data_IF_062101386920
#
_entry.id   IF_062101386920
#
_cell.length_a   1.000
_cell.length_b   1.000
_cell.length_c   1.000
_cell.angle_alpha   90.00
_cell.angle_beta   90.00
_cell.angle_gamma   90.00
#
_symmetry.space_group_name_H-M   'P 1'
#
loop_
_entity.id
_entity.type
_entity.pdbx_description
1 polymer ?
#
# COMPACT_ATOMS: atom_id res chain seq x y z
N UNK A 1 -50.19 -16.96 24.41
CA UNK A 1 -49.36 -17.34 22.98
C UNK A 1 -48.31 -16.20 22.44
N UNK A 2 -47.56 -16.12 23.97
CA UNK A 2 -46.72 -14.63 23.05
C UNK A 2 -44.59 -15.44 23.44
N UNK A 3 -44.73 -16.63 23.83
CA UNK A 3 -43.59 -17.28 24.09
C UNK A 3 -42.96 -18.14 22.93
N UNK A 4 -43.25 -18.47 21.96
CA UNK A 4 -42.76 -18.49 20.27
C UNK A 4 -41.81 -17.96 19.55
N UNK A 5 -42.93 -16.66 19.72
CA UNK A 5 -42.28 -15.78 18.63
C UNK A 5 -41.00 -15.25 18.78
N UNK A 6 -39.92 -15.09 20.12
CA UNK A 6 -39.03 -14.58 20.42
C UNK A 6 -37.83 -15.84 19.64
N UNK A 7 -38.32 -16.50 19.90
CA UNK A 7 -37.42 -18.12 19.29
C UNK A 7 -37.48 -18.15 18.46
N UNK A 8 -38.37 -17.89 17.35
CA UNK A 8 -38.62 -17.42 15.77
C UNK A 8 -37.53 -16.43 15.42
N UNK A 9 -37.28 -15.45 16.11
CA UNK A 9 -36.67 -14.00 15.77
C UNK A 9 -34.74 -14.34 15.74
N UNK A 10 -34.75 -15.38 16.57
CA UNK A 10 -33.44 -15.81 16.93
C UNK A 10 -32.93 -16.83 15.67
N UNK A 11 -33.61 -17.10 15.08
CA UNK A 11 -33.18 -18.23 13.57
C UNK A 11 -32.97 -17.17 12.81
N UNK A 12 -33.57 -15.95 12.32
CA UNK A 12 -33.64 -15.13 11.01
C UNK A 12 -31.80 -14.37 11.26
N UNK A 13 -31.43 -13.89 12.11
CA UNK A 13 -30.45 -12.81 12.94
C UNK A 13 -28.58 -12.94 12.26
N UNK A 14 -28.57 -14.11 11.61
CA UNK A 14 -27.28 -14.42 10.88
C UNK A 14 -27.27 -14.47 9.08
N UNK A 15 -26.96 -13.16 8.77
CA UNK A 15 -27.00 -12.63 7.21
C UNK A 15 -25.36 -11.57 7.94
N UNK A 16 -24.72 -12.16 8.50
CA UNK A 16 -23.28 -12.12 8.44
C UNK A 16 -23.04 -11.58 6.41
N UNK A 17 -23.04 -9.93 6.95
CA UNK A 17 -22.57 -9.10 5.44
C UNK A 17 -20.71 -9.71 5.23
N UNK A 18 -20.23 -10.51 4.79
CA UNK A 18 -19.45 -11.09 4.27
C UNK A 18 -19.13 -10.03 2.76
N UNK A 19 -18.47 -8.49 3.03
CA UNK A 19 -18.26 -8.45 1.16
C UNK A 19 -17.60 -9.29 0.65
N UNK A 20 -17.58 -9.24 -0.66
CA UNK A 20 -16.90 -10.15 -1.32
C UNK A 20 -15.78 -9.48 -1.75
N UNK A 21 -14.57 -9.52 -1.60
CA UNK A 21 -13.35 -9.09 -1.90
C UNK A 21 -13.00 -9.68 -3.19
N UNK A 22 -13.20 -9.35 -4.42
CA UNK A 22 -12.57 -9.72 -5.46
C UNK A 22 -10.73 -9.15 -5.90
N UNK A 23 -10.19 -9.87 -6.47
CA UNK A 23 -9.07 -9.30 -7.31
C UNK A 23 -8.68 -9.21 -8.24
N UNK A 24 -7.70 -7.94 -9.37
CA UNK A 24 -7.59 -7.86 -10.78
C UNK A 24 -6.39 -7.63 -10.97
N UNK A 25 -5.48 -8.28 -11.78
CA UNK A 25 -4.28 -7.93 -12.64
C UNK A 25 -4.70 -6.95 -13.45
N UNK A 26 -4.29 -5.57 -13.23
CA UNK A 26 -4.71 -4.57 -14.64
C UNK A 26 -3.63 -3.75 -14.84
N UNK A 27 -3.63 -2.79 -15.98
CA UNK A 27 -2.33 -1.48 -16.26
C UNK A 27 -3.04 -0.45 -14.92
N UNK A 28 -1.92 0.01 -14.30
CA UNK A 28 -1.82 1.29 -13.82
C UNK A 28 -2.93 2.30 -14.46
N UNK A 29 -3.77 2.48 -13.67
CA UNK A 29 -5.13 3.51 -13.55
C UNK A 29 -4.46 5.00 -13.84
N UNK A 30 -5.40 5.84 -14.22
CA UNK A 30 -4.51 7.21 -15.02
C UNK A 30 -4.05 7.87 -13.52
N UNK A 31 -4.99 7.31 -12.70
CA UNK A 31 -4.99 8.36 -11.49
C UNK A 31 -3.91 7.99 -10.34
N UNK A 32 -3.74 6.75 -10.84
CA UNK A 32 -2.54 5.79 -9.99
C UNK A 32 -0.85 6.15 -10.65
N UNK A 33 -1.20 6.37 -12.31
CA UNK A 33 -0.03 6.76 -12.77
C UNK A 33 0.48 7.89 -12.49
N UNK A 34 0.19 9.07 -12.58
CA UNK A 34 0.06 10.34 -11.78
C UNK A 34 0.37 10.15 -10.40
N UNK A 35 0.23 9.41 -9.97
CA UNK A 35 0.63 9.38 -8.59
C UNK A 35 2.52 8.95 -8.84
N UNK A 36 2.42 7.53 -9.73
CA UNK A 36 3.58 7.09 -9.49
C UNK A 36 4.76 7.70 -10.27
N UNK A 37 4.19 8.40 -10.99
CA UNK A 37 5.14 9.50 -11.82
C UNK A 37 5.85 10.49 -11.11
N UNK A 38 4.79 11.35 -10.41
CA UNK A 38 5.33 12.17 -9.16
C UNK A 38 6.46 11.67 -8.12
N UNK A 39 5.98 10.32 -7.96
CA UNK A 39 7.05 9.42 -7.22
C UNK A 39 8.02 9.12 -7.47
N UNK A 40 7.75 8.94 -8.75
CA UNK A 40 9.39 8.34 -9.11
C UNK A 40 9.96 9.87 -9.69
N UNK A 41 9.57 10.56 -10.00
CA UNK A 41 10.49 12.00 -10.11
C UNK A 41 11.22 12.68 -8.76
N UNK A 42 10.41 12.34 -7.83
CA UNK A 42 10.97 12.64 -6.53
C UNK A 42 12.12 11.37 -5.57
N UNK A 43 11.65 10.66 -6.21
CA UNK A 43 12.31 9.23 -5.40
C UNK A 43 12.67 7.94 -6.58
N UNK A 44 13.70 8.00 -7.31
CA UNK A 44 13.63 7.19 -8.26
C UNK A 44 14.56 6.34 -7.91
N UNK A 45 14.91 6.08 -7.03
CA UNK A 45 14.83 4.43 -6.30
C UNK A 45 13.70 4.07 -5.86
N UNK A 46 12.16 3.66 -5.91
CA UNK A 46 11.32 3.29 -5.46
C UNK A 46 11.21 2.66 -6.60
N UNK A 47 11.31 1.12 -7.10
CA UNK A 47 10.71 0.41 -8.25
C UNK A 47 9.41 0.65 -8.61
N UNK A 48 8.83 0.89 -9.76
CA UNK A 48 7.65 0.98 -10.04
C UNK A 48 7.66 -0.04 -11.20
N UNK A 49 6.30 -0.88 -11.40
CA UNK A 49 5.41 -1.31 -12.23
C UNK A 49 4.63 -0.88 -13.47
N UNK A 50 4.32 -1.29 -14.54
CA UNK A 50 3.12 -0.57 -14.97
C UNK A 50 2.12 -1.88 -14.95
N UNK A 51 1.74 -2.75 -14.61
CA UNK A 51 0.84 -3.68 -14.17
C UNK A 51 0.35 -3.30 -12.44
N UNK A 52 -0.88 -3.05 -12.02
CA UNK A 52 -0.74 -3.58 -10.31
C UNK A 52 -2.52 -4.01 -10.25
N UNK A 53 -2.23 -5.13 -9.14
CA UNK A 53 -3.42 -5.77 -8.66
C UNK A 53 -4.49 -4.63 -7.50
N UNK A 54 -5.49 -4.92 -8.47
CA UNK A 54 -6.65 -3.95 -7.76
C UNK A 54 -7.48 -5.23 -6.56
N UNK A 55 -7.52 -4.61 -5.76
CA UNK A 55 -8.62 -5.60 -4.63
C UNK A 55 -9.82 -4.88 -4.48
N UNK A 56 -10.95 -5.13 -4.90
CA UNK A 56 -12.25 -4.66 -4.89
C UNK A 56 -13.12 -4.74 -3.89
N UNK A 57 -13.92 -4.67 -3.17
CA UNK A 57 -15.68 -4.53 -2.32
C UNK A 57 -16.39 -3.89 -3.13
N UNK A 58 -17.05 -4.30 -3.60
CA UNK A 58 -18.62 -3.61 -3.93
C UNK A 58 -18.56 -2.73 -5.36
N UNK A 59 -17.50 -3.34 -5.67
CA UNK A 59 -17.03 -2.57 -7.29
C UNK A 59 -16.17 -1.42 -7.35
N UNK A 60 -15.55 -1.22 -6.13
CA UNK A 60 -14.72 0.15 -5.64
C UNK A 60 -13.47 -0.92 -5.10
N UNK A 61 -12.21 -0.34 -5.48
CA UNK A 61 -10.89 -0.20 -5.16
C UNK A 61 -10.68 0.10 -3.53
N UNK A 62 -10.29 -0.83 -2.47
CA UNK A 62 -10.30 -0.60 -1.34
C UNK A 62 -8.49 -0.98 -0.49
N UNK A 63 -7.59 -1.55 -2.15
CA UNK A 63 -6.28 -1.25 -1.74
C UNK A 63 -5.50 -1.88 -3.69
N UNK A 64 -4.92 -1.54 -3.59
CA UNK A 64 -3.70 -1.63 -4.69
C UNK A 64 -2.51 -2.25 -4.29
N UNK A 65 -1.91 -3.41 -4.98
CA UNK A 65 -0.53 -3.89 -4.99
C UNK A 65 0.06 -3.97 -6.32
N UNK A 66 1.73 -3.69 -6.47
CA UNK A 66 2.63 -4.32 -7.44
C UNK A 66 3.23 -5.35 -6.62
N UNK A 67 3.12 -6.15 -7.51
CA UNK A 67 4.42 -7.55 -7.99
C UNK A 67 5.43 -7.04 -8.80
N UNK A 68 6.48 -7.60 -7.99
CA UNK A 68 7.62 -7.39 -9.09
C UNK A 68 8.47 -8.62 -9.26
N UNK A 69 9.03 -8.68 -10.48
CA UNK A 69 10.03 -10.35 -10.53
C UNK A 69 11.38 -10.06 -9.92
N UNK A 70 11.72 -10.97 -9.15
CA UNK A 70 13.10 -10.57 -7.99
C UNK A 70 14.06 -11.15 -8.75
N UNK A 71 13.80 -11.76 -9.74
CA UNK A 71 14.72 -13.18 -10.27
C UNK A 71 16.06 -12.12 -10.72
N UNK A 72 17.31 -11.73 -10.36
CA UNK A 72 18.19 -11.43 -10.71
C UNK A 72 18.32 -9.38 -9.90
N UNK A 73 17.61 -9.89 -8.65
CA UNK A 73 17.59 -8.09 -7.85
C UNK A 73 18.33 -8.49 -6.50
N UNK A 74 18.61 -7.55 -5.98
CA UNK A 74 18.93 -7.74 -4.43
C UNK A 74 18.35 -8.04 -3.14
N UNK A 75 17.12 -7.71 -4.17
CA UNK A 75 16.18 -7.96 -3.06
C UNK A 75 15.23 -9.63 -2.74
N UNK A 76 15.29 -9.65 -1.67
CA UNK A 76 14.22 -11.04 -0.98
C UNK A 76 12.44 -10.69 -1.36
N UNK A 77 12.23 -9.56 -0.84
CA UNK A 77 10.84 -9.38 -1.13
C UNK A 77 10.69 -7.92 -1.37
N UNK A 78 9.78 -7.67 -2.04
CA UNK A 78 9.23 -6.15 -2.63
C UNK A 78 8.00 -6.10 -2.90
N UNK A 79 7.30 -5.30 -1.94
CA UNK A 79 5.71 -4.79 -2.31
C UNK A 79 6.17 -3.54 -1.97
N UNK A 80 5.25 -3.16 -2.92
CA UNK A 80 4.79 -1.43 -3.24
C UNK A 80 3.04 -1.92 -3.22
N UNK A 81 2.37 -1.04 -2.32
CA UNK A 81 1.05 -0.50 -2.33
C UNK A 81 0.62 0.78 -2.60
N UNK A 82 -0.76 1.30 -3.05
CA UNK A 82 -1.06 2.71 -3.26
C UNK A 82 -2.05 2.35 -2.08
N UNK A 83 -2.67 3.67 -1.44
CA UNK A 83 -3.91 3.75 -0.40
C UNK A 83 -5.03 3.90 -2.22
N UNK A 84 -6.38 3.77 -1.62
CA UNK A 84 -7.20 3.96 -2.40
C UNK A 84 -7.81 4.81 -3.31
N UNK A 85 -7.43 6.75 -2.59
CA UNK A 85 -7.58 7.54 -2.84
C UNK A 85 -6.39 8.15 -3.59
N UNK A 86 -5.87 7.56 -3.97
CA UNK A 86 -4.01 7.88 -4.76
C UNK A 86 -3.12 9.05 -4.66
N UNK A 87 -3.16 9.22 -2.92
CA UNK A 87 -2.10 9.94 -2.88
C UNK A 87 -1.42 9.57 -1.51
N UNK A 88 -1.14 8.17 -1.46
CA UNK A 88 -0.03 7.14 -0.51
C UNK A 88 0.09 6.07 -1.40
N UNK A 89 1.80 5.89 -1.75
CA UNK A 89 2.43 4.72 -1.96
C UNK A 89 3.10 4.29 -0.86
N UNK A 90 3.19 2.86 -0.45
CA UNK A 90 3.49 2.69 0.57
C UNK A 90 4.46 1.22 0.14
N UNK A 91 5.46 1.54 0.70
CA UNK A 91 6.65 0.18 0.19
C UNK A 91 7.34 -0.44 1.56
N UNK A 92 7.77 -1.66 0.82
CA UNK A 92 8.24 -2.00 2.11
C UNK A 92 8.81 -3.56 1.48
N UNK A 93 10.52 -3.39 1.31
CA UNK A 93 11.44 -4.50 0.97
C UNK A 93 12.47 -4.90 1.93
N UNK A 94 12.67 -6.24 1.62
CA UNK A 94 13.76 -6.86 2.18
C UNK A 94 15.60 -6.88 1.07
N UNK A 95 16.37 -6.98 1.93
CA UNK A 95 17.60 -7.59 1.60
C UNK A 95 18.60 -7.49 2.57
N UNK A 96 19.40 -8.71 1.92
CA UNK A 96 20.56 -9.27 3.03
C UNK A 96 21.54 -7.98 3.20
N UNK A 97 21.68 -6.67 2.18
CA UNK A 97 22.37 -5.82 2.74
C UNK A 97 21.61 -4.78 3.83
N UNK A 98 20.89 -4.58 3.35
CA UNK A 98 19.98 -3.18 4.22
C UNK A 98 18.61 -3.84 5.27
N UNK A 99 18.52 -5.12 5.45
CA UNK A 99 17.28 -5.85 6.13
C UNK A 99 16.45 -5.57 5.24
N UNK A 100 15.32 -5.35 6.39
CA UNK A 100 13.52 -4.93 5.94
C UNK A 100 13.34 -3.53 5.95
N UNK A 101 13.38 -3.12 5.14
CA UNK A 101 12.89 -1.36 4.94
C UNK A 101 11.52 -1.23 4.66
N UNK A 102 11.01 -0.53 5.07
CA UNK A 102 9.71 0.09 4.56
C UNK A 102 8.95 1.49 5.15
N UNK A 103 8.00 2.20 4.36
CA UNK A 103 7.71 3.52 4.89
C UNK A 103 6.66 3.76 4.07
N UNK A 104 6.47 4.76 3.61
CA UNK A 104 5.72 5.75 2.73
C UNK A 104 6.34 6.73 1.82
N UNK A 105 5.12 6.94 0.52
CA UNK A 105 5.47 8.24 0.15
C UNK A 105 4.22 9.08 -0.45
N UNK A 106 3.86 10.07 0.24
CA UNK A 106 2.79 10.97 0.05
C UNK A 106 3.03 12.55 -0.72
N UNK A 107 1.55 12.22 -1.74
CA UNK A 107 1.41 14.17 -1.86
C UNK A 107 0.66 14.65 -0.69
N UNK A 108 1.51 15.76 -0.59
CA UNK A 108 1.12 16.82 0.54
C UNK A 108 1.78 18.15 -0.14
N UNK A 109 0.25 18.93 -0.10
CA UNK A 109 0.44 20.35 -0.48
C UNK A 109 1.35 20.84 -1.66
N UNK A 110 1.52 19.39 -3.02
CA UNK A 110 2.10 19.97 -3.84
C UNK A 110 4.00 19.21 -3.77
N UNK A 111 4.00 18.97 -2.34
CA UNK A 111 5.38 18.13 -2.48
C UNK A 111 4.91 17.10 -2.06
N UNK A 112 5.96 15.98 -2.61
CA UNK A 112 6.14 14.27 -2.47
C UNK A 112 6.89 13.99 -0.81
N UNK A 113 6.50 13.83 0.10
CA UNK A 113 7.24 13.15 1.49
C UNK A 113 6.96 11.80 1.21
N UNK A 114 8.66 11.46 1.62
CA UNK A 114 8.82 10.14 2.08
C UNK A 114 8.95 9.68 3.38
N UNK A 115 8.43 8.92 4.17
CA UNK A 115 9.05 8.27 5.36
C UNK A 115 9.58 6.81 5.28
N UNK A 116 10.84 6.93 5.78
CA UNK A 116 11.78 5.60 5.78
C UNK A 116 12.03 5.10 7.32
N UNK A 117 12.12 4.03 7.24
CA UNK A 117 12.55 3.36 8.96
C UNK A 117 12.84 1.88 8.11
N UNK A 118 14.52 1.80 8.50
CA UNK A 118 15.04 0.58 8.59
C UNK A 118 15.60 0.36 9.72
N UNK A 119 14.59 -1.44 9.93
CA UNK A 119 14.64 -2.15 11.30
C UNK A 119 16.08 -2.77 11.59
N UNK A 120 17.29 -2.75 10.70
CA UNK A 120 18.69 -3.49 10.49
C UNK A 120 19.18 -2.01 11.17
N UNK A 121 19.20 -0.84 11.06
CA UNK A 121 20.03 0.22 11.34
C UNK A 121 19.26 0.88 12.59
N UNK A 122 17.85 0.96 12.55
CA UNK A 122 17.21 1.58 13.66
C UNK A 122 16.54 2.72 13.12
N UNK A 123 17.00 3.57 12.29
CA UNK A 123 17.11 4.53 11.35
C UNK A 123 16.06 5.07 10.95
N UNK A 124 15.19 6.36 10.75
CA UNK A 124 13.86 7.11 10.66
C UNK A 124 14.71 8.06 9.81
N UNK A 125 14.26 8.51 8.71
CA UNK A 125 14.29 9.52 7.87
C UNK A 125 13.23 10.21 7.10
N UNK A 126 12.85 11.31 7.31
CA UNK A 126 11.71 11.80 6.53
C UNK A 126 12.68 12.59 5.64
N UNK A 127 12.19 12.50 4.36
CA UNK A 127 12.23 13.20 3.21
C UNK A 127 11.51 14.04 2.46
N UNK A 128 11.70 15.32 1.92
CA UNK A 128 10.84 16.30 1.18
C UNK A 128 11.52 16.54 0.12
N UNK A 129 10.76 15.96 -1.21
CA UNK A 129 11.16 16.26 -3.11
C UNK A 129 12.08 15.50 -2.59
N UNK A 130 12.85 14.74 -2.24
CA UNK A 130 14.19 13.75 -2.25
C UNK A 130 15.20 14.21 -1.94
N UNK A 131 15.09 15.26 -0.39
CA UNK A 131 15.80 15.86 0.30
C UNK A 131 15.53 15.26 1.55
N UNK A 132 16.63 14.90 2.26
CA UNK A 132 16.12 14.49 4.36
C UNK A 132 16.11 15.69 4.23
N UNK A 133 14.92 16.30 5.43
CA UNK A 133 14.52 16.93 6.01
C UNK A 133 14.85 16.53 7.66
N UNK A 134 14.72 15.52 8.39
CA UNK A 134 14.63 14.89 9.58
C UNK A 134 15.25 13.44 9.33
N UNK A 135 16.16 13.50 10.36
CA UNK A 135 16.43 12.03 10.70
C UNK A 135 16.56 11.76 12.50
N UNK A 136 16.32 10.29 12.65
CA UNK A 136 16.71 9.96 14.00
C UNK A 136 17.12 8.67 14.26
N UNK A 137 17.39 8.09 14.93
CA UNK A 137 17.55 6.60 15.53
C UNK A 137 16.86 6.42 16.70
N UNK A 138 16.35 5.34 16.16
CA UNK A 138 15.50 5.02 17.63
C UNK A 138 16.79 3.82 18.73
#
# INVERSE_FOLDING_TARGET
MKKYTLLLALIFTTISFAQTITSKQEEVSIAQYELLQKVNKAYPDITLSKTITNFYADGKIIDSQQQFDLKATKFTSYKLGIEPDNKKVLFEYDSPETGKVYGDVSLFKGNVLKTTFSEQTGLIDVSLNGKSVYQSKK
#
